data_IF_782646634210
#
_entry.id   IF_782646634210
#
_cell.length_a   1.000
_cell.length_b   1.000
_cell.length_c   1.000
_cell.angle_alpha   90.00
_cell.angle_beta   90.00
_cell.angle_gamma   90.00
#
_symmetry.space_group_name_H-M   'P 1'
#
loop_
_entity.id
_entity.type
_entity.pdbx_description
1 polymer ?
#
# COMPACT_ATOMS: atom_id res chain seq x y z
N UNK A 1 6.70 -18.08 4.76
CA UNK A 1 4.74 -17.33 4.10
C UNK A 1 5.47 -15.95 3.77
N UNK A 2 5.22 -16.05 2.43
CA UNK A 2 5.41 -14.02 1.81
C UNK A 2 7.08 -13.62 2.19
N UNK A 3 8.00 -14.71 2.29
CA UNK A 3 9.37 -13.83 2.84
C UNK A 3 9.62 -13.47 1.79
N UNK A 4 9.82 -14.01 0.21
CA UNK A 4 10.22 -13.01 -0.43
C UNK A 4 10.08 -11.48 -0.87
N UNK A 5 8.70 -11.30 -0.08
CA UNK A 5 7.87 -10.12 -0.05
C UNK A 5 8.76 -9.33 0.89
N UNK A 6 8.52 -9.69 2.38
CA UNK A 6 9.41 -9.45 3.51
C UNK A 6 10.22 -9.06 3.41
N UNK A 7 11.78 -9.89 3.15
CA UNK A 7 13.10 -9.32 2.96
C UNK A 7 13.52 -8.37 1.97
N UNK A 8 12.54 -8.05 1.13
CA UNK A 8 13.12 -6.70 0.40
C UNK A 8 12.26 -6.06 0.83
N UNK A 9 11.14 -5.89 1.49
CA UNK A 9 10.66 -4.78 2.37
C UNK A 9 11.22 -4.35 3.51
N UNK A 10 11.94 -5.05 4.02
CA UNK A 10 12.78 -5.19 5.29
C UNK A 10 14.07 -4.30 4.58
N UNK A 11 14.57 -5.13 3.70
CA UNK A 11 15.83 -4.44 3.00
C UNK A 11 16.14 -2.75 2.68
N UNK A 12 14.95 -2.61 1.98
CA UNK A 12 14.73 -1.19 1.81
C UNK A 12 14.48 -0.48 2.62
N UNK A 13 13.69 -0.77 3.49
CA UNK A 13 13.47 0.26 5.19
C UNK A 13 14.73 0.17 5.64
N UNK A 14 15.57 -0.73 5.45
CA UNK A 14 17.02 -0.90 6.33
C UNK A 14 17.82 0.20 6.11
N UNK A 15 17.98 0.03 4.60
CA UNK A 15 18.81 0.86 3.82
C UNK A 15 18.37 2.24 4.06
N UNK A 16 17.27 2.79 4.08
CA UNK A 16 16.52 4.05 4.08
C UNK A 16 17.16 4.64 5.39
N UNK A 17 17.04 3.95 5.98
CA UNK A 17 16.84 4.10 7.74
C UNK A 17 18.48 4.40 8.03
N UNK A 18 19.07 3.34 7.35
CA UNK A 18 20.88 3.57 7.83
C UNK A 18 20.99 4.74 7.09
N UNK A 19 20.72 5.37 5.76
CA UNK A 19 20.68 6.17 4.84
C UNK A 19 20.77 7.90 6.18
N UNK A 20 19.38 7.59 6.38
CA UNK A 20 19.20 9.30 7.32
C UNK A 20 19.36 8.99 8.62
N UNK A 21 20.00 7.73 9.38
CA UNK A 21 20.36 7.39 10.57
C UNK A 21 21.63 8.42 10.77
N UNK A 22 22.70 8.65 9.89
CA UNK A 22 23.80 9.37 9.35
C UNK A 22 23.70 10.64 9.44
N UNK A 23 22.39 10.98 9.26
CA UNK A 23 21.87 12.61 9.23
C UNK A 23 21.47 13.05 10.17
N UNK A 24 20.72 12.38 11.05
CA UNK A 24 19.40 12.82 12.11
C UNK A 24 20.28 11.47 13.35
N UNK A 25 20.62 10.90 13.28
CA UNK A 25 20.95 9.59 14.40
C UNK A 25 20.05 8.39 13.97
N UNK A 26 20.80 7.61 14.70
CA UNK A 26 20.14 6.16 14.80
C UNK A 26 18.95 5.56 15.33
N UNK A 27 19.03 6.70 16.41
CA UNK A 27 17.90 6.38 17.43
C UNK A 27 17.08 7.19 16.91
N UNK A 28 16.75 8.34 16.05
CA UNK A 28 15.75 9.47 15.94
C UNK A 28 14.26 8.89 15.23
N UNK A 29 13.72 9.25 16.03
CA UNK A 29 12.44 8.66 15.28
C UNK A 29 12.30 9.56 13.91
N UNK A 30 12.97 10.60 13.55
CA UNK A 30 12.80 11.30 12.55
C UNK A 30 13.31 10.07 10.99
N UNK A 31 14.28 9.49 11.31
CA UNK A 31 15.40 8.92 10.60
C UNK A 31 14.12 7.58 10.50
N UNK A 32 13.65 7.30 11.09
CA UNK A 32 12.60 5.99 11.23
C UNK A 32 11.39 6.98 9.98
N UNK A 33 11.07 7.83 11.00
CA UNK A 33 9.53 8.11 9.63
C UNK A 33 10.25 8.52 8.41
N UNK A 34 11.39 9.21 8.01
CA UNK A 34 11.48 9.60 6.68
C UNK A 34 11.66 7.89 6.21
N UNK A 35 12.20 7.14 6.60
CA UNK A 35 12.72 6.17 5.94
C UNK A 35 11.30 5.22 5.57
N UNK A 36 10.36 5.33 6.36
CA UNK A 36 9.14 4.74 6.21
C UNK A 36 8.36 5.25 4.84
N UNK A 37 8.70 6.64 5.13
CA UNK A 37 8.16 7.35 3.72
C UNK A 37 8.71 7.26 2.85
N UNK A 38 10.20 7.46 2.28
CA UNK A 38 10.88 6.88 1.32
C UNK A 38 10.93 5.38 1.13
N UNK A 39 10.52 4.53 1.47
CA UNK A 39 10.14 3.36 1.47
C UNK A 39 9.20 2.94 0.67
N UNK A 40 7.60 3.64 0.93
CA UNK A 40 6.59 4.08 0.07
C UNK A 40 7.07 4.81 -1.12
N UNK A 41 7.85 5.90 -1.84
CA UNK A 41 8.29 5.97 -2.89
C UNK A 41 8.99 5.16 -3.19
N UNK A 42 10.10 4.59 -2.75
CA UNK A 42 10.45 3.25 -3.55
C UNK A 42 9.97 2.35 -4.26
N UNK A 43 8.66 1.85 -3.12
CA UNK A 43 7.94 0.70 -3.65
C UNK A 43 6.75 1.59 -4.97
N UNK A 44 6.94 2.78 -4.90
CA UNK A 44 5.92 3.54 -5.78
C UNK A 44 7.11 3.56 -7.29
N UNK A 45 8.29 3.75 -7.28
CA UNK A 45 8.28 3.44 -8.29
C UNK A 45 9.03 2.49 -8.77
N UNK A 46 9.48 1.55 -7.88
CA UNK A 46 9.10 -0.19 -8.10
C UNK A 46 8.23 -0.69 -9.31
N UNK A 47 6.80 -0.05 -8.75
CA UNK A 47 5.42 -0.54 -8.83
C UNK A 47 4.98 0.83 -10.49
N UNK A 48 6.28 1.33 -11.06
CA UNK A 48 6.06 2.36 -11.77
C UNK A 48 4.97 1.56 -13.09
N UNK A 49 6.05 0.57 -13.61
CA UNK A 49 5.84 -0.51 -15.12
C UNK A 49 4.59 -1.21 -15.19
N UNK A 50 4.20 -2.07 -13.72
CA UNK A 50 2.76 -2.30 -13.41
C UNK A 50 1.89 -1.22 -13.59
N UNK A 51 1.92 -0.17 -12.89
CA UNK A 51 0.99 1.04 -12.74
C UNK A 51 0.49 1.69 -14.15
N UNK A 52 1.41 1.68 -15.07
CA UNK A 52 1.43 1.92 -16.60
C UNK A 52 0.82 0.95 -17.11
N UNK A 53 0.82 -0.28 -16.81
CA UNK A 53 -0.38 -1.37 -17.54
C UNK A 53 -1.63 -0.92 -16.86
N UNK A 54 -1.97 -0.74 -15.63
CA UNK A 54 -2.92 -0.19 -15.25
C UNK A 54 -3.77 0.79 -15.76
N UNK A 55 -2.94 2.01 -16.26
CA UNK A 55 -3.17 2.85 -16.41
C UNK A 55 -4.14 2.85 -18.18
N UNK A 56 -3.28 1.91 -18.92
CA UNK A 56 -3.86 1.33 -20.18
C UNK A 56 -4.87 0.99 -20.17
N UNK A 57 -4.93 -0.10 -19.40
CA UNK A 57 -6.06 -1.02 -19.10
C UNK A 57 -7.74 -0.06 -18.85
N UNK A 58 -7.33 0.83 -17.72
CA UNK A 58 -8.47 1.63 -17.33
C UNK A 58 -8.88 2.84 -19.04
N UNK A 59 -8.12 3.23 -19.24
CA UNK A 59 -8.20 3.78 -20.81
C UNK A 59 -8.77 3.12 -21.75
N UNK A 60 -8.54 2.00 -22.28
CA UNK A 60 -8.99 0.96 -22.51
C UNK A 60 -10.77 0.75 -22.86
N UNK A 61 -10.29 0.24 -21.10
CA UNK A 61 -12.04 0.31 -20.67
C UNK A 61 -12.99 1.42 -20.77
N UNK A 62 -12.92 2.79 -21.06
CA UNK A 62 -13.19 4.24 -20.92
C UNK A 62 -14.01 3.97 -22.41
N UNK A 63 -12.91 3.50 -23.55
CA UNK A 63 -13.56 3.80 -24.91
C UNK A 63 -14.50 2.39 -25.11
N UNK A 64 -14.32 1.17 -24.17
CA UNK A 64 -15.15 0.22 -24.71
C UNK A 64 -16.49 0.50 -23.95
N UNK A 65 -16.89 0.77 -23.14
CA UNK A 65 -17.89 1.64 -22.29
C UNK A 65 -19.07 1.81 -23.10
N UNK A 66 -19.14 3.39 -24.17
CA UNK A 66 -20.16 3.05 -24.82
C UNK A 66 -20.39 2.09 -25.53
N UNK A 67 -19.95 1.25 -26.50
CA UNK A 67 -19.83 -0.01 -27.16
C UNK A 67 -20.91 -1.12 -26.28
N UNK A 68 -20.23 -1.09 -25.04
CA UNK A 68 -20.86 -2.29 -23.67
C UNK A 68 -22.16 -1.51 -23.09
N UNK A 69 -22.55 0.14 -23.45
CA UNK A 69 -23.84 0.41 -23.61
C UNK A 69 -25.19 0.19 -24.51
N UNK A 70 -24.39 0.20 -25.66
CA UNK A 70 -25.14 -0.30 -26.92
C UNK A 70 -25.53 -1.83 -26.81
N UNK A 71 -24.47 -2.56 -26.50
CA UNK A 71 -25.01 -4.12 -26.37
C UNK A 71 -25.85 -4.38 -25.09
N UNK A 72 -25.58 -3.89 -24.20
CA UNK A 72 -26.59 -3.50 -23.24
C UNK A 72 -28.01 -3.41 -23.32
N UNK A 73 -28.16 -2.38 -24.53
CA UNK A 73 -29.62 -1.79 -25.07
C UNK A 73 -29.94 -2.63 -26.18
N UNK A 74 -29.63 -3.54 -27.04
CA UNK A 74 -29.77 -4.34 -28.00
C UNK A 74 -29.96 -5.68 -27.28
N UNK A 75 -29.37 -6.44 -26.64
CA UNK A 75 -29.69 -7.33 -25.80
C UNK A 75 -30.85 -7.37 -25.04
N UNK A 76 -30.94 -6.42 -23.97
CA UNK A 76 -32.32 -5.75 -23.43
C UNK A 76 -32.23 -6.68 -22.27
N UNK A 77 -33.17 -7.60 -21.62
CA UNK A 77 -32.81 -8.57 -20.50
C UNK A 77 -32.44 -9.79 -20.83
N UNK A 78 -31.77 -10.41 -21.63
CA UNK A 78 -31.55 -11.21 -22.23
C UNK A 78 -30.08 -11.60 -21.53
N UNK A 79 -30.13 -11.95 -20.39
CA UNK A 79 -28.48 -12.34 -19.80
C UNK A 79 -27.98 -13.35 -20.22
N UNK A 80 -27.91 -14.17 -20.99
CA UNK A 80 -26.93 -15.02 -21.39
C UNK A 80 -26.57 -14.24 -22.79
N UNK A 81 -27.56 -13.81 -23.72
CA UNK A 81 -27.08 -13.19 -24.52
C UNK A 81 -25.78 -11.81 -24.58
N UNK A 82 -26.33 -11.13 -23.38
CA UNK A 82 -25.48 -10.12 -23.14
C UNK A 82 -23.94 -10.71 -22.68
N UNK A 83 -23.80 -11.75 -21.80
CA UNK A 83 -22.70 -12.37 -21.66
C UNK A 83 -21.70 -13.35 -22.49
N UNK A 84 -22.50 -13.83 -23.40
CA UNK A 84 -22.02 -14.10 -24.70
C UNK A 84 -21.14 -12.63 -25.77
N UNK A 85 -22.51 -11.88 -25.90
CA UNK A 85 -21.62 -10.74 -26.86
C UNK A 85 -20.68 -9.92 -26.19
N UNK A 86 -21.25 -9.73 -24.88
CA UNK A 86 -19.69 -8.99 -23.81
C UNK A 86 -18.31 -9.81 -24.16
N UNK A 87 -18.17 -10.80 -24.03
CA UNK A 87 -17.26 -12.10 -23.79
C UNK A 87 -16.63 -11.99 -25.43
N UNK A 88 -17.28 -11.77 -26.49
CA UNK A 88 -16.69 -11.98 -27.87
C UNK A 88 -16.50 -10.25 -28.22
N UNK A 89 -16.67 -9.48 -27.49
CA UNK A 89 -16.54 -8.05 -27.89
C UNK A 89 -15.39 -7.77 -26.61
N UNK A 90 -14.52 -8.35 -25.61
CA UNK A 90 -14.06 -8.25 -24.76
C UNK A 90 -12.85 -9.14 -25.96
N UNK A 91 -12.84 -10.25 -26.41
CA UNK A 91 -11.95 -11.07 -27.13
C UNK A 91 -11.65 -10.31 -28.18
N UNK A 92 -12.71 -9.79 -28.76
CA UNK A 92 -12.18 -8.58 -30.33
C UNK A 92 -10.98 -7.28 -29.76
N UNK A 93 -10.53 -7.09 -28.75
CA UNK A 93 -10.35 -5.92 -28.42
C UNK A 93 -9.19 -6.60 -27.54
N UNK A 94 -8.90 -7.78 -27.19
CA UNK A 94 -7.83 -8.12 -26.39
C UNK A 94 -7.98 -8.25 -25.04
N UNK A 95 -8.70 -7.83 -24.81
CA UNK A 95 -9.32 -7.10 -23.35
C UNK A 95 -9.87 -8.35 -22.19
N UNK A 96 -9.14 -8.54 -21.17
CA UNK A 96 -9.92 -9.56 -19.84
C UNK A 96 -9.97 -8.69 -18.67
N UNK A 97 -11.06 -8.72 -17.83
CA UNK A 97 -11.30 -8.50 -16.83
C UNK A 97 -10.35 -8.85 -15.77
N UNK A 98 -9.43 -9.76 -15.74
CA UNK A 98 -8.18 -10.40 -15.00
C UNK A 98 -7.12 -9.42 -14.89
N UNK A 99 -6.64 -8.51 -16.39
CA UNK A 99 -5.68 -7.98 -16.53
C UNK A 99 -6.31 -6.31 -15.82
N UNK A 100 -6.95 -6.23 -15.80
CA UNK A 100 -7.72 -4.71 -14.84
C UNK A 100 -7.50 -5.29 -13.25
N UNK A 101 -7.75 -6.60 -12.21
CA UNK A 101 -7.39 -6.44 -11.30
C UNK A 101 -6.03 -6.88 -10.58
N UNK A 102 -5.29 -7.46 -11.49
CA UNK A 102 -4.04 -7.47 -11.74
C UNK A 102 -2.95 -6.85 -10.38
N UNK A 103 -2.95 -5.59 -10.94
CA UNK A 103 -2.37 -4.74 -10.29
C UNK A 103 -2.79 -4.01 -9.10
N UNK A 104 -4.13 -4.18 -8.80
CA UNK A 104 -4.11 -4.02 -7.63
C UNK A 104 -4.17 -5.10 -6.67
N UNK A 105 -4.18 -6.85 -6.96
CA UNK A 105 -3.63 -7.55 -6.40
C UNK A 105 -2.31 -7.21 -5.72
N UNK A 106 -1.35 -7.05 -6.70
CA UNK A 106 0.20 -6.45 -6.28
C UNK A 106 0.52 -5.24 -5.40
N UNK A 107 -0.89 -4.39 -5.25
CA UNK A 107 -0.60 -3.18 -4.48
C UNK A 107 -0.91 -3.65 -3.28
N UNK A 108 -2.10 -4.45 -3.36
CA UNK A 108 -2.43 -5.24 -2.11
C UNK A 108 -1.60 -6.19 -1.51
N UNK A 109 -0.76 -7.30 -1.70
CA UNK A 109 0.01 -7.97 -1.70
C UNK A 109 1.28 -7.10 -0.96
N UNK A 110 1.85 -6.09 -2.04
CA UNK A 110 2.79 -4.99 -1.23
C UNK A 110 2.22 -4.75 0.03
N UNK A 111 1.54 -4.02 0.18
CA UNK A 111 1.16 -3.03 1.34
C UNK A 111 0.72 -4.38 2.59
N UNK A 112 0.22 -5.43 2.57
CA UNK A 112 0.10 -6.27 3.12
C UNK A 112 1.82 -6.87 3.68
N UNK A 113 2.60 -6.59 3.18
CA UNK A 113 4.39 -7.60 3.36
C UNK A 113 4.61 -6.32 3.81
N UNK A 114 4.38 -4.70 3.53
CA UNK A 114 4.98 -3.47 4.76
C UNK A 114 4.28 -3.35 5.67
N UNK A 115 3.16 -3.67 5.99
CA UNK A 115 2.33 -3.79 7.32
C UNK A 115 2.79 -5.09 8.31
N UNK A 116 3.12 -6.32 7.92
CA UNK A 116 3.81 -7.36 8.43
C UNK A 116 4.83 -7.01 8.59
N UNK A 117 6.24 -6.51 7.89
CA UNK A 117 7.54 -5.92 8.32
C UNK A 117 7.10 -4.88 9.77
N UNK A 118 6.19 -4.09 9.66
CA UNK A 118 6.08 -3.30 10.66
C UNK A 118 5.44 -3.88 11.80
N UNK A 119 4.11 -4.51 11.70
CA UNK A 119 3.88 -5.15 13.08
C UNK A 119 5.00 -6.20 13.68
N UNK A 120 6.01 -7.01 12.89
CA UNK A 120 7.03 -7.62 12.99
C UNK A 120 7.83 -7.30 14.50
N UNK A 121 8.11 -5.95 14.03
CA UNK A 121 8.95 -5.22 15.41
C UNK A 121 8.33 -5.81 16.66
N UNK A 122 7.14 -5.74 17.15
CA UNK A 122 6.60 -5.61 18.28
C UNK A 122 5.84 -6.86 18.20
N UNK A 123 6.51 -8.09 18.87
CA UNK A 123 5.93 -9.63 19.02
C UNK A 123 5.53 -10.03 20.64
N UNK A 124 4.82 -8.42 21.10
CA UNK A 124 4.17 -8.64 22.89
C UNK A 124 3.07 -8.54 22.87
N UNK A 125 2.59 -7.86 21.52
CA UNK A 125 1.03 -8.16 21.25
C UNK A 125 0.04 -9.69 21.26
N UNK A 126 -1.12 -9.68 20.91
CA UNK A 126 -1.67 -10.91 20.85
C UNK A 126 -1.77 -11.78 19.85
N UNK A 127 -1.43 -13.36 20.19
CA UNK A 127 -1.11 -14.06 18.70
C UNK A 127 -3.05 -13.94 17.90
N UNK A 128 -2.43 -13.12 16.58
CA UNK A 128 -2.94 -13.56 15.37
C UNK A 128 -3.17 -14.88 14.68
N UNK A 129 -3.94 -15.55 14.09
CA UNK A 129 -3.82 -16.56 12.98
C UNK A 129 -4.45 -16.41 11.74
N UNK A 130 -4.37 -14.47 11.35
CA UNK A 130 -4.75 -13.66 10.28
C UNK A 130 -3.20 -13.61 9.78
N UNK A 131 -2.73 -14.27 8.54
CA UNK A 131 -1.97 -14.29 7.86
C UNK A 131 -1.87 -12.70 7.66
N UNK A 132 -0.24 -12.07 7.38
CA UNK A 132 -0.03 -10.61 7.79
C UNK A 132 -0.51 -9.50 8.60
N UNK A 133 -1.55 -9.96 8.90
CA UNK A 133 -1.91 -9.26 10.34
C UNK A 133 -1.60 -9.67 11.88
N UNK A 134 -0.82 -10.66 12.28
CA UNK A 134 -0.87 -11.15 13.50
C UNK A 134 0.70 -12.04 13.36
N UNK A 135 1.22 -11.88 14.85
CA UNK A 135 2.43 -13.11 15.00
C UNK A 135 2.05 -14.09 15.62
N UNK A 136 2.38 -15.52 15.02
CA UNK A 136 2.01 -16.77 15.57
C UNK A 136 2.24 -17.27 17.01
N UNK A 137 3.88 -16.05 17.37
CA UNK A 137 3.82 -16.48 18.62
C UNK A 137 3.90 -14.92 19.55
N UNK A 138 4.04 -15.07 20.97
CA UNK A 138 3.99 -14.05 21.53
C UNK A 138 5.23 -14.31 22.42
N UNK A 139 6.24 -13.02 22.29
CA UNK A 139 6.99 -12.90 23.56
C UNK A 139 7.19 -12.09 24.56
N UNK A 140 8.02 -11.87 25.38
CA UNK A 140 8.09 -11.07 26.57
C UNK A 140 8.72 -9.84 25.51
N UNK A 141 8.78 -8.42 26.37
CA UNK A 141 9.21 -6.88 26.03
C UNK A 141 10.72 -7.44 25.73
N UNK A 142 11.30 -7.86 26.82
CA UNK A 142 13.10 -8.32 26.38
C UNK A 142 12.95 -9.34 25.18
N UNK A 143 12.23 -10.44 25.17
CA UNK A 143 12.63 -11.07 24.44
C UNK A 143 12.89 -10.20 22.91
N UNK A 144 11.49 -9.78 22.61
CA UNK A 144 11.34 -9.10 21.81
C UNK A 144 12.49 -8.16 21.26
N UNK A 145 13.03 -7.38 22.12
CA UNK A 145 13.72 -6.24 22.10
C UNK A 145 15.39 -7.17 21.62
N UNK A 146 15.44 -8.11 21.87
CA UNK A 146 17.35 -9.17 22.24
C UNK A 146 16.20 -9.91 20.49
N UNK A 147 15.46 -10.21 19.56
CA UNK A 147 15.27 -10.61 18.39
C UNK A 147 15.32 -9.66 17.14
N UNK A 148 16.28 -10.04 16.20
CA UNK A 148 16.33 -9.64 14.97
C UNK A 148 15.33 -9.59 14.49
N UNK A 149 14.61 -8.80 13.42
CA UNK A 149 13.33 -8.56 12.42
C UNK A 149 13.80 -8.57 11.20
N UNK A 150 13.81 -10.11 10.26
CA UNK A 150 14.79 -10.10 9.08
C UNK A 150 16.16 -9.34 9.25
N UNK A 151 16.03 -8.28 8.01
CA UNK A 151 17.67 -7.62 8.20
C UNK A 151 17.98 -6.73 9.19
N UNK A 152 16.95 -6.31 9.98
CA UNK A 152 17.25 -5.55 10.87
C UNK A 152 17.84 -6.42 12.46
N UNK A 153 19.15 -6.10 13.11
CA UNK A 153 19.86 -6.52 14.04
C UNK A 153 19.20 -6.00 15.68
N UNK A 154 19.40 -6.79 16.18
CA UNK A 154 18.31 -6.60 17.61
C UNK A 154 18.46 -5.04 17.94
N UNK A 155 19.25 -4.44 17.93
CA UNK A 155 20.07 -2.64 18.46
C UNK A 155 18.79 -1.81 17.46
N UNK A 156 18.66 -2.08 16.49
CA UNK A 156 17.69 -1.30 15.18
C UNK A 156 16.45 -1.76 15.83
N UNK A 157 15.87 -3.14 16.42
CA UNK A 157 15.02 -3.37 16.84
C UNK A 157 14.81 -2.82 17.99
N UNK A 158 15.41 -2.41 18.74
CA UNK A 158 15.13 -1.65 20.11
C UNK A 158 14.91 -0.57 19.38
N UNK A 159 15.56 0.40 18.92
CA UNK A 159 15.84 1.38 18.60
C UNK A 159 14.13 2.02 17.66
N UNK A 160 13.93 0.77 16.96
CA UNK A 160 12.47 1.18 16.68
C UNK A 160 11.15 1.03 17.52
N UNK A 161 11.52 0.14 18.09
CA UNK A 161 10.59 -0.01 19.47
C UNK A 161 10.42 1.21 20.76
N UNK A 162 11.17 2.23 20.70
CA UNK A 162 11.90 2.95 21.39
C UNK A 162 11.47 5.18 20.53
N UNK A 163 11.29 4.58 19.19
CA UNK A 163 11.52 5.76 18.46
C UNK A 163 9.71 6.48 18.53
N UNK A 164 10.05 7.74 18.59
CA UNK A 164 8.75 8.64 18.59
C UNK A 164 8.87 9.89 17.83
N UNK A 165 7.58 9.62 16.97
CA UNK A 165 7.38 10.94 16.19
C UNK A 165 6.51 11.94 16.99
N UNK A 166 6.89 12.82 16.70
CA UNK A 166 6.06 14.40 17.62
C UNK A 166 5.20 13.58 19.14
N UNK A 167 6.18 13.31 19.78
CA UNK A 167 6.19 12.64 20.91
C UNK A 167 4.97 11.05 21.08
N UNK A 168 4.55 10.51 20.26
CA UNK A 168 3.71 9.39 20.06
C UNK A 168 4.45 8.42 19.38
N UNK A 169 4.95 7.07 20.18
CA UNK A 169 5.61 6.10 19.72
C UNK A 169 5.36 5.42 18.43
N UNK A 170 5.88 5.05 17.61
CA UNK A 170 6.28 4.51 16.67
C UNK A 170 5.22 3.14 16.69
N UNK A 171 5.23 2.59 17.80
CA UNK A 171 5.32 1.09 18.05
C UNK A 171 3.83 0.98 18.28
N UNK A 172 3.18 1.88 19.56
CA UNK A 172 2.33 1.96 20.43
C UNK A 172 1.40 1.93 19.40
N UNK A 173 1.17 2.63 18.29
CA UNK A 173 -0.19 2.88 17.63
C UNK A 173 -0.62 1.00 16.93
N UNK A 174 0.27 -0.09 16.57
CA UNK A 174 -0.02 -1.50 16.85
C UNK A 174 -0.77 -2.51 17.49
N UNK A 175 0.01 -1.81 18.77
CA UNK A 175 -0.25 -2.88 19.76
C UNK A 175 -0.79 -2.02 21.30
N UNK A 176 -1.07 -0.94 21.66
CA UNK A 176 -1.24 -0.71 23.02
C UNK A 176 -2.54 0.42 22.66
N UNK A 177 -3.24 0.67 24.40
CA UNK A 177 -4.60 1.88 23.92
C UNK A 177 -3.58 2.82 24.53
N UNK A 178 -2.74 2.82 25.84
CA UNK A 178 -2.38 4.19 26.51
C UNK A 178 -1.98 5.31 26.09
N UNK A 179 -1.83 5.24 24.58
CA UNK A 179 -0.88 5.95 23.25
C UNK A 179 -2.10 6.98 22.79
N UNK A 180 -3.53 6.59 22.49
CA UNK A 180 -4.55 6.68 21.82
C UNK A 180 -4.35 8.38 21.63
N UNK A 181 -4.60 9.05 22.29
CA UNK A 181 -4.35 10.35 22.66
C UNK A 181 -3.59 10.53 21.20
N UNK A 182 -2.32 10.84 22.18
CA UNK A 182 -0.95 11.39 21.48
C UNK A 182 -0.98 10.88 20.01
N UNK A 183 -1.36 9.78 19.80
CA UNK A 183 -1.30 9.45 18.11
C UNK A 183 -2.45 10.03 17.33
N UNK A 184 -3.36 10.28 17.99
CA UNK A 184 -4.63 10.77 17.26
C UNK A 184 -4.38 12.01 16.87
N UNK A 185 -3.20 12.43 17.86
CA UNK A 185 -3.08 13.99 18.11
C UNK A 185 -2.59 14.12 16.43
N UNK A 186 -1.08 13.40 16.02
CA UNK A 186 -0.75 13.07 14.79
C UNK A 186 -1.04 12.70 13.30
N UNK A 187 -1.39 11.60 13.92
CA UNK A 187 -2.00 10.86 12.55
C UNK A 187 -3.43 11.40 11.84
N UNK A 188 -4.37 11.95 12.75
CA UNK A 188 -5.10 12.33 11.83
C UNK A 188 -5.31 13.34 11.28
N UNK A 189 -4.86 14.42 11.65
CA UNK A 189 -4.08 15.62 10.66
C UNK A 189 -3.33 15.03 9.33
N UNK A 190 -2.51 14.29 9.55
CA UNK A 190 -1.82 13.52 8.67
C UNK A 190 -2.63 13.16 7.79
N UNK A 191 -3.62 12.18 8.15
CA UNK A 191 -4.82 11.19 7.16
C UNK A 191 -5.32 12.63 6.33
N UNK A 192 -6.31 13.17 7.24
CA UNK A 192 -6.82 14.52 6.56
C UNK A 192 -6.23 15.32 5.59
N UNK A 193 -5.08 15.41 5.41
CA UNK A 193 -3.84 15.94 4.84
C UNK A 193 -3.47 14.89 3.49
N UNK A 194 -3.79 13.91 3.78
CA UNK A 194 -3.35 12.95 2.47
C UNK A 194 -4.51 12.55 1.67
N UNK A 195 -5.85 12.37 2.26
CA UNK A 195 -6.84 12.53 1.64
C UNK A 195 -7.63 13.97 1.10
N UNK A 196 -6.78 14.64 1.41
CA UNK A 196 -6.55 16.14 0.70
C UNK A 196 -6.35 15.67 -0.54
N UNK A 197 -5.18 15.64 -0.57
CA UNK A 197 -3.89 15.39 -1.45
C UNK A 197 -4.53 14.56 -2.90
N UNK A 198 -5.24 12.82 -2.06
CA UNK A 198 -5.37 12.44 -3.01
C UNK A 198 -6.52 12.83 -3.89
N UNK A 199 -8.36 13.62 -3.05
CA UNK A 199 -8.88 14.08 -3.47
C UNK A 199 -8.55 15.51 -4.47
N UNK A 200 -8.00 16.25 -4.40
CA UNK A 200 -7.00 16.97 -5.40
C UNK A 200 -6.53 16.17 -6.64
N UNK A 201 -5.41 15.07 -6.30
CA UNK A 201 -4.51 14.33 -7.27
C UNK A 201 -6.11 13.49 -8.45
N UNK A 202 -7.06 13.14 -7.90
CA UNK A 202 -8.14 12.63 -8.54
C UNK A 202 -8.90 13.22 -9.44
N UNK A 203 -9.11 14.87 -9.26
CA UNK A 203 -9.78 16.01 -9.46
C UNK A 203 -8.70 16.53 -10.83
N UNK A 204 -7.98 16.29 -10.20
CA UNK A 204 -7.04 16.86 -11.25
C UNK A 204 -6.35 15.87 -12.39
N UNK A 205 -6.98 14.77 -12.26
CA UNK A 205 -6.77 13.33 -13.38
C UNK A 205 -8.02 13.32 -14.45
N UNK A 206 -9.25 13.68 -13.63
CA UNK A 206 -10.67 13.67 -14.03
C UNK A 206 -10.84 14.60 -15.08
N UNK A 207 -9.90 15.87 -14.79
CA UNK A 207 -10.21 17.31 -15.42
C UNK A 207 -9.06 16.96 -16.94
N UNK A 208 -8.22 16.49 -16.65
CA UNK A 208 -7.47 16.36 -17.57
C UNK A 208 -7.64 15.02 -18.51
N UNK A 209 -8.55 14.02 -18.26
CA UNK A 209 -9.31 12.95 -19.31
C UNK A 209 -10.87 13.71 -20.05
N UNK A 210 -10.99 14.27 -19.47
CA UNK A 210 -12.16 15.56 -19.61
C UNK A 210 -12.22 16.64 -21.12
N UNK A 211 -10.57 17.12 -20.87
CA UNK A 211 -9.63 18.21 -22.04
C UNK A 211 -9.46 16.54 -22.95
N UNK A 212 -8.87 16.31 -23.20
CA UNK A 212 -8.65 14.96 -23.76
C UNK A 212 -9.58 14.51 -24.74
N UNK A 213 -10.66 14.60 -24.17
CA UNK A 213 -11.84 14.29 -24.86
C UNK A 213 -12.36 15.38 -25.52
N UNK A 214 -12.05 16.48 -25.74
CA UNK A 214 -12.82 17.70 -26.02
C UNK A 214 -11.83 17.94 -27.62
N UNK A 215 -10.62 17.83 -27.35
CA UNK A 215 -10.11 18.06 -28.31
C UNK A 215 -10.05 17.23 -29.52
N UNK A 216 -10.89 16.04 -29.36
CA UNK A 216 -10.54 14.90 -30.29
C UNK A 216 -12.18 14.66 -30.90
N UNK A 217 -12.69 15.25 -30.20
CA UNK A 217 -14.33 15.25 -31.03
C UNK A 217 -14.79 16.78 -31.86
#
# INVERSE_FOLDING_TARGET
MLDFVYYPVAAVLWLWHTGFAVLFGAASGLSWALAIVMLVVTLRAALYRPFLAQVRFSRTMAVLQPKMRQLRAECGDDRERLAVETRKLQQQHNFSVLSGCLPVLVQLVMFLGLLHVLHSFDRTGAVSYVPFLGNTTTMTAAQNADTANYVFAPEQVRSFLHAELFGAPLSATLTSTDSVASVAAVAVPLVVIAAVATHCTARASIARQLETTRRRG
#
